data_IF_848636694047
#
_entry.id   IF_848636694047
#
_cell.length_a   1.000
_cell.length_b   1.000
_cell.length_c   1.000
_cell.angle_alpha   90.00
_cell.angle_beta   90.00
_cell.angle_gamma   90.00
#
_symmetry.space_group_name_H-M   'P 1'
#
loop_
_entity.id
_entity.type
_entity.pdbx_description
1 polymer ?
#
# COMPACT_ATOMS: atom_id res chain seq x y z
N UNK A 1 -16.85 -11.02 1.71
CA UNK A 1 -16.48 -12.53 1.65
C UNK A 1 -15.77 -12.88 3.05
N UNK A 2 -14.72 -12.58 3.43
CA UNK A 2 -13.62 -12.71 4.61
C UNK A 2 -14.95 -12.61 5.75
N UNK A 3 -16.04 -12.10 6.14
CA UNK A 3 -16.89 -11.81 7.39
C UNK A 3 -17.60 -12.81 6.43
N UNK A 4 -18.41 -13.27 5.37
CA UNK A 4 -19.02 -14.53 5.28
C UNK A 4 -18.25 -15.80 5.82
N UNK A 5 -17.01 -15.82 6.00
CA UNK A 5 -16.08 -17.02 6.04
C UNK A 5 -16.02 -16.96 7.39
N UNK A 6 -16.25 -16.06 8.59
CA UNK A 6 -15.86 -16.23 9.51
C UNK A 6 -14.38 -15.80 9.93
N UNK A 7 -13.36 -14.89 9.05
CA UNK A 7 -12.00 -15.27 9.40
C UNK A 7 -11.71 -13.51 9.27
N UNK A 8 -12.17 -12.71 9.12
CA UNK A 8 -12.16 -11.58 9.49
C UNK A 8 -12.92 -10.87 10.44
N UNK A 9 -12.31 -10.12 11.50
CA UNK A 9 -12.71 -8.87 12.36
C UNK A 9 -12.15 -8.06 12.69
N UNK A 10 -12.59 -6.73 12.41
CA UNK A 10 -12.05 -5.53 12.74
C UNK A 10 -11.51 -5.18 14.11
N UNK A 11 -12.03 -5.93 14.77
CA UNK A 11 -11.50 -5.27 16.81
C UNK A 11 -10.27 -6.46 16.92
N UNK A 12 -10.14 -8.08 16.22
CA UNK A 12 -9.25 -8.91 16.71
C UNK A 12 -8.28 -8.74 15.26
N UNK A 13 -6.78 -8.75 16.15
CA UNK A 13 -5.52 -8.57 15.36
C UNK A 13 -5.25 -10.01 15.01
N UNK A 14 -5.80 -10.85 15.63
CA UNK A 14 -5.40 -12.60 14.97
C UNK A 14 -6.19 -12.51 13.59
N UNK A 15 -7.49 -11.83 13.19
CA UNK A 15 -8.43 -12.18 12.36
C UNK A 15 -8.62 -10.89 10.97
N UNK A 16 -7.25 -10.49 10.94
CA UNK A 16 -6.91 -9.45 10.13
C UNK A 16 -7.04 -9.97 8.46
N UNK A 17 -7.59 -8.83 7.76
CA UNK A 17 -8.23 -8.87 6.27
C UNK A 17 -7.42 -9.75 5.13
N UNK A 18 -6.06 -9.37 5.64
CA UNK A 18 -4.94 -10.32 4.66
C UNK A 18 -4.19 -11.20 4.89
N UNK A 19 -5.30 -11.67 5.78
CA UNK A 19 -4.49 -13.09 6.69
C UNK A 19 -5.94 -14.31 6.14
N UNK A 20 -6.75 -13.42 6.17
CA UNK A 20 -8.49 -14.64 5.32
C UNK A 20 -7.85 -15.24 4.60
N UNK A 21 -8.33 -16.53 4.64
CA UNK A 21 -8.45 -17.74 3.81
C UNK A 21 -10.17 -18.07 3.46
N UNK A 22 -10.49 -18.02 2.47
CA UNK A 22 -11.80 -17.96 1.78
C UNK A 22 -11.50 -19.58 1.37
N UNK A 23 -11.11 -20.30 1.54
CA UNK A 23 -11.26 -21.83 0.94
C UNK A 23 -11.99 -22.68 1.51
N UNK A 24 -12.91 -23.68 0.58
CA UNK A 24 -13.54 -24.35 1.27
C UNK A 24 -14.52 -24.03 1.91
N UNK A 25 -14.77 -22.07 2.16
CA UNK A 25 -15.70 -21.77 3.28
C UNK A 25 -17.04 -22.05 1.74
N UNK A 26 -18.01 -22.48 2.15
CA UNK A 26 -19.24 -22.37 1.45
C UNK A 26 -20.36 -21.05 1.36
N UNK A 27 -19.96 -20.69 2.98
CA UNK A 27 -20.93 -19.12 3.18
C UNK A 27 -20.17 -18.11 1.87
N UNK A 28 -18.87 -17.94 2.01
CA UNK A 28 -18.31 -17.01 0.96
C UNK A 28 -18.66 -17.46 -0.58
N UNK A 29 -18.70 -18.63 -0.80
CA UNK A 29 -19.37 -18.95 -1.65
C UNK A 29 -21.04 -18.86 -2.39
N UNK A 30 -21.61 -18.67 -1.13
CA UNK A 30 -23.12 -18.38 -1.30
C UNK A 30 -22.95 -17.01 -1.69
N UNK A 31 -22.25 -15.98 -1.42
CA UNK A 31 -21.98 -14.64 -1.57
C UNK A 31 -22.15 -14.64 -3.19
N UNK A 32 -20.83 -15.53 -3.55
CA UNK A 32 -20.35 -15.16 -5.10
C UNK A 32 -21.14 -15.54 -5.63
N UNK A 33 -21.97 -16.51 -5.61
CA UNK A 33 -22.43 -17.15 -6.52
C UNK A 33 -23.78 -15.95 -6.85
N UNK A 34 -24.37 -15.92 -5.53
CA UNK A 34 -25.45 -14.54 -6.01
C UNK A 34 -24.53 -13.30 -6.35
N UNK A 35 -23.70 -12.92 -6.58
CA UNK A 35 -23.20 -11.92 -7.22
C UNK A 35 -22.97 -12.24 -8.79
N UNK A 36 -22.27 -13.09 -9.02
CA UNK A 36 -22.27 -13.83 -10.24
C UNK A 36 -23.78 -14.65 -11.13
N UNK A 37 -24.33 -14.61 -10.18
CA UNK A 37 -25.64 -15.18 -10.77
C UNK A 37 -26.47 -14.75 -11.71
N UNK A 38 -26.40 -13.25 -11.69
CA UNK A 38 -27.27 -11.98 -12.06
C UNK A 38 -26.47 -11.72 -13.77
N UNK A 39 -25.01 -11.95 -13.91
CA UNK A 39 -24.21 -12.13 -15.12
C UNK A 39 -24.22 -10.34 -15.30
N UNK A 40 -24.62 -10.42 -16.30
CA UNK A 40 -24.75 -8.38 -17.26
C UNK A 40 -26.41 -8.12 -17.34
N UNK A 41 -27.29 -8.85 -16.70
CA UNK A 41 -28.61 -9.06 -17.04
C UNK A 41 -28.98 -7.68 -16.16
N UNK A 42 -28.28 -7.15 -15.21
CA UNK A 42 -28.88 -6.15 -14.37
C UNK A 42 -27.68 -5.24 -14.15
N UNK A 43 -28.21 -3.74 -13.86
CA UNK A 43 -26.95 -3.11 -13.66
C UNK A 43 -25.88 -3.38 -12.38
N UNK A 44 -24.64 -3.12 -12.64
CA UNK A 44 -23.59 -3.97 -11.27
C UNK A 44 -23.81 -3.59 -10.12
N UNK A 45 -24.34 -2.21 -9.67
CA UNK A 45 -25.13 -1.71 -8.63
C UNK A 45 -26.25 -2.47 -7.99
N UNK A 46 -26.63 -2.68 -8.62
CA UNK A 46 -27.89 -3.77 -8.29
C UNK A 46 -27.48 -5.38 -7.96
N UNK A 47 -26.34 -5.84 -8.68
CA UNK A 47 -25.77 -7.17 -8.36
C UNK A 47 -24.90 -6.81 -7.27
N UNK A 48 -24.36 -5.37 -6.98
CA UNK A 48 -23.47 -5.15 -5.68
C UNK A 48 -24.22 -5.36 -4.53
N UNK A 49 -25.13 -4.44 -4.82
CA UNK A 49 -26.41 -4.54 -3.17
C UNK A 49 -27.05 -6.15 -2.92
N UNK A 50 -27.25 -6.64 -3.96
CA UNK A 50 -27.41 -8.03 -3.75
C UNK A 50 -26.59 -8.81 -3.49
N UNK A 51 -25.58 -9.06 -3.30
CA UNK A 51 -24.89 -9.43 -2.72
C UNK A 51 -24.30 -9.34 -1.19
N UNK A 52 -23.90 -7.70 -1.42
CA UNK A 52 -22.98 -7.15 -0.06
C UNK A 52 -23.72 -6.02 0.43
N UNK A 53 -25.14 -5.31 0.39
CA UNK A 53 -25.80 -5.05 0.59
C UNK A 53 -25.53 -3.43 0.73
N UNK A 54 -24.12 -3.27 -0.24
CA UNK A 54 -24.07 -2.30 -0.75
C UNK A 54 -24.02 -1.52 -1.56
N UNK A 55 -24.35 -0.13 -2.29
CA UNK A 55 -25.11 -0.26 -3.47
C UNK A 55 -24.21 1.16 -4.10
N UNK A 56 -22.78 1.60 -3.13
CA UNK A 56 -21.93 2.43 -3.61
C UNK A 56 -20.70 1.35 -3.79
N UNK A 57 -19.88 1.80 -4.61
CA UNK A 57 -17.90 1.71 -4.46
C UNK A 57 -17.43 2.16 -3.48
N UNK A 58 -17.07 1.50 -2.86
CA UNK A 58 -16.25 1.90 -1.15
C UNK A 58 -14.70 1.43 -1.29
N UNK A 59 -13.57 2.20 -1.58
CA UNK A 59 -12.29 1.98 -1.16
C UNK A 59 -11.77 1.84 0.08
N UNK A 60 -12.65 1.83 1.25
CA UNK A 60 -12.11 1.50 2.47
C UNK A 60 -11.63 -0.08 3.32
N UNK A 61 -12.33 -0.99 1.84
CA UNK A 61 -11.87 -2.08 2.34
C UNK A 61 -10.17 -2.28 1.44
N UNK A 62 -10.00 -1.44 0.34
CA UNK A 62 -8.54 -1.81 -0.02
C UNK A 62 -7.81 -0.95 0.89
N UNK A 63 -7.92 -0.16 1.60
CA UNK A 63 -7.06 1.21 2.29
C UNK A 63 -7.14 0.31 3.54
N UNK A 64 -8.53 -0.55 4.21
CA UNK A 64 -8.12 -1.31 5.55
C UNK A 64 -7.00 -3.03 5.31
N UNK A 65 -7.08 -3.01 4.33
CA UNK A 65 -5.77 -4.66 3.48
C UNK A 65 -4.98 -4.23 3.71
N UNK A 66 -4.38 -2.48 3.37
CA UNK A 66 -2.98 -2.42 3.41
C UNK A 66 -2.73 -1.56 4.19
N UNK A 67 -3.19 -0.92 5.28
CA UNK A 67 -3.36 -0.29 7.03
C UNK A 67 -1.93 -0.94 7.25
N UNK A 68 -1.43 -1.72 7.73
CA UNK A 68 -0.36 -2.24 8.31
C UNK A 68 1.00 -2.04 7.72
N UNK A 69 0.81 -2.07 6.50
CA UNK A 69 1.67 -1.51 5.60
C UNK A 69 2.10 -0.49 5.55
N UNK A 70 0.95 0.73 5.50
CA UNK A 70 0.69 2.19 5.11
C UNK A 70 1.46 2.53 6.47
N UNK A 71 1.06 2.29 7.85
CA UNK A 71 1.89 2.23 8.81
C UNK A 71 3.08 2.13 9.45
N UNK A 72 3.73 1.20 8.75
CA UNK A 72 5.17 1.12 8.64
C UNK A 72 5.86 1.61 7.41
N UNK A 73 5.29 1.69 6.53
CA UNK A 73 6.08 2.91 5.62
C UNK A 73 5.99 4.22 6.10
N UNK A 74 5.19 5.21 6.63
CA UNK A 74 5.35 5.78 7.45
C UNK A 74 6.15 5.89 8.55
N UNK A 75 6.58 4.77 9.28
CA UNK A 75 7.91 4.88 10.01
C UNK A 75 8.77 5.01 9.77
N UNK A 76 9.17 4.14 8.27
CA UNK A 76 10.60 3.52 7.89
C UNK A 76 10.59 5.18 6.84
N UNK A 77 9.42 5.99 6.07
CA UNK A 77 10.07 7.07 5.28
C UNK A 77 10.49 8.35 6.51
N UNK A 78 9.91 8.28 8.03
CA UNK A 78 10.46 9.07 8.79
C UNK A 78 11.84 8.92 9.47
N UNK A 79 12.38 7.36 9.55
CA UNK A 79 13.63 7.04 10.08
C UNK A 79 14.34 6.88 8.72
N UNK A 80 14.29 7.26 7.69
CA UNK A 80 15.11 7.15 6.77
C UNK A 80 15.31 8.64 5.62
N UNK A 81 13.99 9.76 6.64
CA UNK A 81 13.68 11.10 5.89
C UNK A 81 14.00 10.71 4.02
N UNK A 82 13.37 10.00 3.60
CA UNK A 82 13.28 9.53 2.35
C UNK A 82 12.19 10.62 1.96
N UNK A 83 11.68 11.38 0.34
CA UNK A 83 10.92 12.27 0.01
C UNK A 83 10.22 11.42 -0.59
N UNK A 84 9.01 11.66 -0.12
CA UNK A 84 7.49 11.52 -0.53
C UNK A 84 6.71 12.24 -1.81
N UNK A 85 6.59 11.70 -2.90
CA UNK A 85 6.62 12.68 -4.04
C UNK A 85 7.44 12.84 -4.97
N UNK A 86 6.80 13.17 -6.44
CA UNK A 86 7.68 13.69 -7.78
C UNK A 86 7.80 15.24 -7.82
N UNK A 87 8.84 15.48 -8.46
CA UNK A 87 8.89 16.63 -9.35
C UNK A 87 8.77 16.41 -10.56
N UNK A 88 8.20 17.51 -11.48
CA UNK A 88 7.71 17.56 -12.48
C UNK A 88 8.87 17.83 -13.32
N UNK A 89 10.11 17.94 -12.54
CA UNK A 89 11.28 17.93 -13.89
C UNK A 89 12.37 17.25 -12.97
N UNK A 90 12.98 15.77 -14.06
CA UNK A 90 13.92 15.13 -14.03
C UNK A 90 13.88 14.40 -12.67
N UNK A 91 14.47 13.48 -12.17
CA UNK A 91 15.08 12.85 -11.18
C UNK A 91 16.11 13.57 -9.86
N UNK A 92 15.04 14.65 -9.71
CA UNK A 92 16.02 15.42 -8.14
C UNK A 92 15.63 14.55 -7.14
N UNK A 93 16.70 13.50 -7.05
CA UNK A 93 16.80 12.97 -5.50
C UNK A 93 16.60 14.17 -4.71
N UNK A 94 15.89 14.07 -3.64
CA UNK A 94 15.93 14.99 -2.49
C UNK A 94 17.27 15.10 -2.19
N UNK A 95 17.26 16.33 -1.81
CA UNK A 95 18.82 17.03 -0.94
C UNK A 95 18.42 15.87 0.13
N UNK A 96 19.72 15.48 0.22
CA UNK A 96 20.16 15.00 1.47
C UNK A 96 20.31 16.03 2.26
N UNK A 97 19.11 16.73 3.35
CA UNK A 97 19.63 17.49 4.21
C UNK A 97 20.36 17.59 5.00
N UNK A 98 21.14 18.23 5.68
CA UNK A 98 22.34 17.95 6.43
C UNK A 98 22.28 17.64 7.62
N UNK A 99 23.05 16.55 7.45
CA UNK A 99 23.53 16.57 8.97
C UNK A 99 24.41 17.69 9.30
N UNK A 100 23.73 18.20 10.32
CA UNK A 100 24.60 19.15 11.30
C UNK A 100 26.06 18.57 12.13
N UNK A 101 27.23 18.42 11.30
CA UNK A 101 28.19 18.99 12.48
C UNK A 101 29.00 20.00 11.50
N UNK A 102 28.97 20.75 12.93
CA UNK A 102 29.74 21.98 12.93
C UNK A 102 31.35 21.43 12.27
N UNK A 103 32.20 22.03 11.34
CA UNK A 103 33.35 22.05 10.95
C UNK A 103 33.96 22.83 10.23
N UNK A 104 34.62 24.25 10.50
CA UNK A 104 35.33 25.05 9.61
C UNK A 104 35.96 24.87 8.38
N UNK A 105 35.77 26.18 7.48
CA UNK A 105 35.66 26.38 6.21
C UNK A 105 37.57 26.17 6.04
N UNK A 106 37.88 25.89 5.05
CA UNK A 106 38.93 25.80 4.23
C UNK A 106 38.93 25.23 2.32
N UNK A 107 39.04 26.04 2.42
CA UNK A 107 39.48 26.45 0.51
C UNK A 107 39.87 25.14 -0.38
N UNK A 108 39.92 25.16 -1.97
CA UNK A 108 40.04 24.28 -3.14
C UNK A 108 39.66 23.30 -3.17
N UNK A 109 39.23 22.74 -4.14
CA UNK A 109 39.88 23.06 -5.67
C UNK A 109 39.01 22.42 -6.75
N UNK A 110 38.81 22.50 -7.71
CA UNK A 110 38.27 22.76 -9.15
C UNK A 110 38.48 21.20 -9.55
N UNK A 111 37.36 20.77 -10.37
CA UNK A 111 37.26 20.14 -11.64
C UNK A 111 36.39 18.56 -11.17
N UNK A 112 35.56 18.49 -12.18
CA UNK A 112 34.76 17.19 -13.05
C UNK A 112 35.67 15.36 -12.16
N UNK A 113 34.18 14.93 -11.69
CA UNK A 113 34.27 13.64 -12.77
C UNK A 113 32.94 12.97 -11.85
N UNK A 114 32.23 12.81 -12.92
CA UNK A 114 31.01 11.95 -12.41
C UNK A 114 31.55 10.42 -11.87
N UNK A 115 31.57 9.72 -10.86
CA UNK A 115 32.35 8.36 -9.96
C UNK A 115 30.71 8.04 -9.69
N UNK A 116 29.55 7.85 -10.46
CA UNK A 116 28.33 6.78 -9.74
C UNK A 116 28.58 5.91 -10.94
N UNK A 117 29.46 4.77 -10.66
CA UNK A 117 29.65 3.51 -11.45
C UNK A 117 29.95 2.69 -10.25
N UNK A 118 29.17 1.56 -10.06
CA UNK A 118 29.87 0.40 -9.41
C UNK A 118 30.37 0.50 -8.01
N UNK A 119 29.76 0.45 -6.92
CA UNK A 119 29.43 -0.28 -5.94
C UNK A 119 28.02 -0.60 -5.11
N UNK A 120 27.39 -0.89 -6.10
CA UNK A 120 26.14 -1.96 -5.26
C UNK A 120 26.33 -3.26 -6.04
N UNK A 121 27.22 -4.01 -5.27
CA UNK A 121 27.39 -5.47 -5.39
C UNK A 121 28.24 -5.93 -4.36
N UNK A 122 27.51 -5.96 -3.07
CA UNK A 122 28.11 -6.83 -2.16
C UNK A 122 26.56 -7.20 -1.05
N UNK A 123 26.26 -9.01 -2.36
CA UNK A 123 25.81 -9.58 -1.11
C UNK A 123 27.30 -10.30 -1.04
#
# INVERSE_FOLDING_TARGET
MCRAAGQYDPENDDLQLHKCDIYRSKEAGKVLKKLMEQGSSVPWTEALHAATGESRLNGSALREFFRPLEEWLQNENLRTAEFVGWTYGGCRSPSRSPHRSLFLMFYFFENSFCFFCLTFLRV
#
